data_IF_484586942370
#
_entry.id   IF_484586942370
#
_cell.length_a   1.000
_cell.length_b   1.000
_cell.length_c   1.000
_cell.angle_alpha   90.00
_cell.angle_beta   90.00
_cell.angle_gamma   90.00
#
_symmetry.space_group_name_H-M   'P 1'
#
loop_
_entity.id
_entity.type
_entity.pdbx_description
1 polymer ?
#
# COMPACT_ATOMS: atom_id res chain seq x y z
N UNK A 1 -12.07 21.76 -1.52
CA UNK A 1 -12.84 20.86 -0.74
C UNK A 1 -13.82 20.94 -1.72
N UNK A 2 -14.60 19.63 -1.40
CA UNK A 2 -15.64 19.55 -2.40
C UNK A 2 -17.02 18.85 -1.66
N UNK A 3 -18.16 19.44 -2.09
CA UNK A 3 -19.49 19.22 -1.61
C UNK A 3 -20.03 17.92 -2.57
N UNK A 4 -20.15 17.08 -2.20
CA UNK A 4 -20.48 15.76 -3.01
C UNK A 4 -22.22 15.09 -3.16
N UNK A 5 -23.06 15.84 -1.96
CA UNK A 5 -24.45 15.68 -1.69
C UNK A 5 -25.11 17.10 -1.13
N UNK A 6 -26.33 17.10 -0.79
CA UNK A 6 -27.20 18.27 -0.18
C UNK A 6 -27.17 17.95 1.12
N UNK A 7 -26.65 16.85 2.01
CA UNK A 7 -26.60 16.44 3.08
C UNK A 7 -25.91 17.55 3.98
N UNK A 8 -25.96 17.34 5.26
CA UNK A 8 -25.06 18.56 6.41
C UNK A 8 -24.03 17.74 6.39
N UNK A 9 -23.89 16.75 6.29
CA UNK A 9 -22.42 15.62 6.39
C UNK A 9 -21.87 15.67 5.02
N UNK A 10 -21.74 15.79 4.04
CA UNK A 10 -21.69 14.95 2.54
C UNK A 10 -20.96 16.37 1.79
N UNK A 11 -19.66 16.61 2.87
CA UNK A 11 -19.02 17.94 2.00
C UNK A 11 -17.64 17.20 2.72
N UNK A 12 -16.44 17.71 2.42
CA UNK A 12 -15.45 17.60 3.51
C UNK A 12 -14.78 17.78 4.28
N UNK A 13 -14.83 19.25 4.50
CA UNK A 13 -15.35 19.94 5.74
C UNK A 13 -15.54 19.78 6.67
N UNK A 14 -17.03 18.75 6.75
CA UNK A 14 -17.62 18.27 7.81
C UNK A 14 -17.08 17.13 8.08
N UNK A 15 -16.07 16.44 6.86
CA UNK A 15 -15.88 15.00 7.08
C UNK A 15 -14.30 15.16 8.36
N UNK A 16 -13.74 16.08 7.83
CA UNK A 16 -12.20 16.44 8.09
C UNK A 16 -12.15 17.30 10.23
N UNK A 17 -13.47 18.43 9.73
CA UNK A 17 -13.63 18.29 11.24
C UNK A 17 -14.44 17.67 12.24
N UNK A 18 -14.82 16.23 12.01
CA UNK A 18 -15.71 15.50 12.26
C UNK A 18 -14.92 14.74 13.94
N UNK A 19 -13.47 14.48 13.35
CA UNK A 19 -12.45 13.91 14.41
C UNK A 19 -11.63 15.12 15.44
N UNK A 20 -11.89 16.42 14.63
CA UNK A 20 -11.36 17.32 15.48
C UNK A 20 -12.50 17.91 16.49
N UNK A 21 -13.65 17.98 16.45
CA UNK A 21 -15.26 17.97 17.11
C UNK A 21 -14.95 17.11 18.47
N UNK A 22 -14.31 15.52 17.95
CA UNK A 22 -14.46 14.85 19.12
C UNK A 22 -13.23 15.37 20.14
N UNK A 23 -11.97 15.53 19.25
CA UNK A 23 -10.62 16.13 20.19
C UNK A 23 -11.13 17.11 21.05
N UNK A 24 -11.36 18.07 20.46
CA UNK A 24 -11.83 19.14 21.10
C UNK A 24 -12.79 19.30 22.37
N UNK A 25 -14.09 18.43 21.62
CA UNK A 25 -15.18 18.70 23.08
C UNK A 25 -14.97 17.42 24.14
N UNK A 26 -13.39 16.19 23.78
CA UNK A 26 -13.26 15.69 24.60
C UNK A 26 -12.50 16.34 26.01
N UNK A 27 -11.29 16.93 25.04
CA UNK A 27 -10.37 17.52 26.15
C UNK A 27 -10.46 18.38 26.64
N UNK A 28 -11.37 19.88 26.31
CA UNK A 28 -11.84 21.08 26.68
C UNK A 28 -13.15 21.29 27.37
N UNK A 29 -14.00 20.32 26.88
CA UNK A 29 -15.50 20.71 27.29
C UNK A 29 -16.02 21.56 26.77
N UNK A 30 -17.58 21.86 26.81
CA UNK A 30 -18.15 22.52 25.58
C UNK A 30 -17.49 23.59 25.03
N UNK A 31 -17.79 24.75 26.30
CA UNK A 31 -17.96 25.99 25.72
C UNK A 31 -16.31 26.69 25.68
N UNK A 32 -15.48 26.60 25.89
CA UNK A 32 -14.15 26.32 25.37
C UNK A 32 -13.95 25.66 24.37
N UNK A 33 -14.09 24.41 23.86
CA UNK A 33 -13.85 23.53 22.51
C UNK A 33 -14.42 24.37 21.43
N UNK A 34 -15.90 24.62 21.72
CA UNK A 34 -16.22 25.80 20.80
C UNK A 34 -15.45 26.54 20.29
N UNK A 35 -14.98 27.75 21.10
CA UNK A 35 -13.87 28.91 21.01
C UNK A 35 -12.92 28.39 20.50
N UNK A 36 -12.20 27.21 20.58
CA UNK A 36 -10.52 26.60 19.93
C UNK A 36 -11.32 26.13 18.90
N UNK A 37 -12.30 25.40 18.23
CA UNK A 37 -12.74 24.69 16.65
C UNK A 37 -13.49 26.08 15.75
N UNK A 38 -13.97 27.57 16.93
CA UNK A 38 -14.24 28.70 15.68
C UNK A 38 -12.63 29.19 15.48
N UNK A 39 -11.40 29.69 16.05
CA UNK A 39 -10.51 29.73 16.10
C UNK A 39 -9.85 29.23 15.00
N UNK A 40 -9.41 27.94 15.41
CA UNK A 40 -8.96 27.04 14.23
C UNK A 40 -9.59 27.37 13.01
N UNK A 41 -10.83 27.25 12.57
CA UNK A 41 -11.53 26.96 11.40
C UNK A 41 -11.32 28.66 10.89
N UNK A 42 -11.71 29.63 11.52
CA UNK A 42 -11.09 30.90 10.90
C UNK A 42 -9.87 31.43 10.25
N UNK A 43 -8.67 30.34 10.98
CA UNK A 43 -7.28 30.91 10.75
C UNK A 43 -6.77 29.53 9.80
N UNK A 44 -7.64 28.25 9.56
CA UNK A 44 -6.84 27.33 8.28
C UNK A 44 -8.22 27.06 7.35
N UNK A 45 -9.02 27.36 7.49
CA UNK A 45 -10.18 26.43 6.86
C UNK A 45 -10.89 27.70 5.81
N UNK A 46 -11.73 28.71 6.88
CA UNK A 46 -12.57 29.35 6.06
C UNK A 46 -13.10 30.52 7.03
N UNK A 47 -13.84 31.65 6.48
CA UNK A 47 -14.41 33.36 7.28
C UNK A 47 -16.34 32.70 7.09
N UNK A 48 -16.64 33.54 7.08
CA UNK A 48 -18.14 34.12 6.72
C UNK A 48 -18.02 34.54 5.01
N UNK A 49 -17.05 35.45 5.18
CA UNK A 49 -16.96 35.45 2.87
C UNK A 49 -16.81 34.47 2.26
N UNK A 50 -16.69 33.17 2.83
CA UNK A 50 -16.77 31.76 2.20
C UNK A 50 -17.68 31.25 2.52
N UNK A 51 -19.00 31.94 1.55
CA UNK A 51 -20.48 31.58 2.31
C UNK A 51 -21.12 29.91 2.18
N UNK A 52 -20.19 28.88 1.91
CA UNK A 52 -20.36 27.39 1.41
C UNK A 52 -19.18 26.70 2.27
N UNK A 53 -18.20 26.92 2.58
CA UNK A 53 -17.52 26.74 3.46
C UNK A 53 -17.67 26.87 5.45
N UNK A 54 -18.00 27.86 5.48
CA UNK A 54 -18.62 28.52 6.65
C UNK A 54 -20.13 27.58 6.87
N UNK A 55 -20.94 27.54 5.51
CA UNK A 55 -22.15 26.95 6.14
C UNK A 55 -22.07 25.57 6.35
N UNK A 56 -20.85 25.12 5.54
CA UNK A 56 -20.74 23.56 6.01
C UNK A 56 -20.65 23.14 7.69
N UNK A 57 -19.39 23.96 7.91
CA UNK A 57 -18.80 24.15 9.42
C UNK A 57 -20.12 24.37 10.60
N UNK A 58 -20.47 25.35 10.14
CA UNK A 58 -21.65 25.86 11.17
C UNK A 58 -22.41 24.73 11.37
N UNK A 59 -23.03 24.05 10.25
CA UNK A 59 -24.13 23.02 10.16
C UNK A 59 -23.89 21.91 10.63
N UNK A 60 -22.40 21.87 10.46
CA UNK A 60 -21.64 20.16 10.79
C UNK A 60 -21.15 20.37 12.09
N UNK A 61 -20.92 21.22 12.79
CA UNK A 61 -20.60 21.58 14.25
C UNK A 61 -22.33 21.31 15.10
N UNK A 62 -22.97 22.39 14.78
CA UNK A 62 -24.35 22.36 15.29
C UNK A 62 -25.03 20.95 15.08
N UNK A 63 -24.72 19.77 14.58
CA UNK A 63 -25.51 19.00 13.86
C UNK A 63 -24.62 17.88 15.07
N UNK A 64 -23.28 17.80 14.89
CA UNK A 64 -22.15 17.06 15.39
C UNK A 64 -22.32 17.39 17.75
N UNK A 65 -22.84 19.09 17.76
CA UNK A 65 -23.22 19.12 19.10
C UNK A 65 -24.61 18.39 19.31
N UNK A 66 -25.59 18.66 18.82
CA UNK A 66 -27.30 18.07 19.14
C UNK A 66 -27.34 16.42 19.08
N UNK A 67 -26.55 15.81 17.92
CA UNK A 67 -26.28 14.44 18.27
C UNK A 67 -25.77 13.86 19.37
N UNK A 68 -24.59 14.93 20.03
CA UNK A 68 -23.82 14.63 21.29
C UNK A 68 -24.78 15.05 22.69
N UNK A 69 -26.26 15.62 22.48
CA UNK A 69 -26.93 15.91 23.42
C UNK A 69 -26.03 17.51 24.23
N UNK A 70 -25.51 18.16 23.13
CA UNK A 70 -24.40 19.46 24.46
C UNK A 70 -24.63 20.29 23.65
N UNK A 71 -25.38 20.38 22.53
CA UNK A 71 -25.48 22.21 21.86
C UNK A 71 -25.79 23.32 22.77
N UNK A 72 -25.16 23.93 22.45
CA UNK A 72 -25.48 25.51 23.12
C UNK A 72 -27.09 26.08 22.13
N UNK A 73 -27.57 26.80 23.33
CA UNK A 73 -28.64 27.99 22.44
C UNK A 73 -27.59 28.87 21.40
N UNK A 74 -26.05 29.31 21.65
CA UNK A 74 -25.80 30.02 20.81
C UNK A 74 -25.79 29.48 19.58
N UNK A 75 -25.03 28.09 18.88
CA UNK A 75 -24.75 27.24 18.44
C UNK A 75 -25.84 27.08 17.34
N UNK A 76 -27.01 26.45 17.96
CA UNK A 76 -28.42 25.81 17.55
C UNK A 76 -28.71 27.61 17.04
N UNK A 77 -28.91 28.33 17.69
CA UNK A 77 -29.35 29.91 17.07
C UNK A 77 -28.71 30.33 16.15
N UNK A 78 -27.46 30.46 15.91
CA UNK A 78 -26.81 30.77 14.93
C UNK A 78 -27.02 29.91 13.29
N UNK A 79 -27.18 28.26 13.65
CA UNK A 79 -27.31 27.59 12.77
C UNK A 79 -28.52 28.10 11.92
N UNK A 80 -29.30 28.31 13.38
CA UNK A 80 -31.25 28.64 12.62
C UNK A 80 -31.28 29.35 11.55
N UNK A 81 -30.40 31.24 12.13
CA UNK A 81 -30.81 32.19 11.19
C UNK A 81 -30.31 32.05 10.20
N UNK A 82 -28.99 31.23 10.09
CA UNK A 82 -28.06 30.98 9.15
C UNK A 82 -29.22 30.41 7.70
N UNK A 83 -29.85 29.12 8.16
CA UNK A 83 -31.20 28.67 7.66
C UNK A 83 -32.51 29.39 6.93
N UNK A 84 -32.96 30.52 8.12
CA UNK A 84 -33.94 31.35 8.31
C UNK A 84 -33.47 32.17 6.90
N UNK A 85 -32.57 32.97 6.83
CA UNK A 85 -31.86 34.08 5.86
C UNK A 85 -31.57 33.53 4.69
N UNK A 86 -31.13 31.76 4.50
CA UNK A 86 -31.21 31.21 3.30
C UNK A 86 -29.57 31.63 3.00
N UNK A 87 -28.58 31.87 3.90
CA UNK A 87 -27.30 32.24 4.02
C UNK A 87 -26.47 30.83 3.36
N UNK A 88 -26.31 31.51 2.03
CA UNK A 88 -25.28 30.22 1.34
C UNK A 88 -26.05 29.13 0.34
N UNK A 89 -27.52 29.78 0.21
CA UNK A 89 -28.51 29.04 -0.62
C UNK A 89 -28.22 29.32 -2.35
N UNK A 90 -27.81 30.42 -2.50
CA UNK A 90 -27.39 30.80 -3.65
C UNK A 90 -26.67 29.98 -4.69
N UNK A 91 -25.26 29.44 -3.72
CA UNK A 91 -24.23 28.28 -4.22
C UNK A 91 -25.33 27.22 -4.70
N UNK A 92 -26.10 26.82 -4.36
CA UNK A 92 -26.65 25.33 -4.89
C UNK A 92 -27.56 25.41 -5.99
N UNK A 93 -28.18 26.96 -6.04
CA UNK A 93 -28.51 27.33 -7.45
C UNK A 93 -27.70 27.06 -8.49
N UNK A 94 -26.31 27.43 -8.41
CA UNK A 94 -25.37 27.10 -9.58
C UNK A 94 -25.53 25.40 -9.82
N UNK A 95 -25.70 24.52 -9.02
CA UNK A 95 -25.55 23.40 -8.93
C UNK A 95 -27.12 22.74 -9.75
N UNK A 96 -27.90 23.48 -10.24
CA UNK A 96 -29.09 23.30 -10.57
C UNK A 96 -30.47 23.09 -9.54
N UNK A 97 -31.79 23.30 -10.07
CA UNK A 97 -32.81 23.59 -9.41
C UNK A 97 -32.79 22.18 -8.77
N UNK A 98 -32.87 21.32 -8.82
CA UNK A 98 -32.84 19.60 -8.51
C UNK A 98 -32.16 19.73 -7.37
N UNK A 99 -30.57 20.11 -7.22
CA UNK A 99 -30.05 20.06 -6.09
C UNK A 99 -30.57 21.24 -5.11
N UNK A 100 -30.83 22.43 -5.68
CA UNK A 100 -31.28 23.37 -4.49
C UNK A 100 -32.47 22.92 -3.57
N UNK A 101 -33.60 22.35 -4.41
CA UNK A 101 -34.31 21.86 -3.72
C UNK A 101 -34.45 20.52 -2.70
N UNK A 102 -33.08 19.99 -2.70
CA UNK A 102 -33.14 19.01 -2.09
C UNK A 102 -32.38 19.43 -0.75
N UNK A 103 -31.40 20.31 -1.20
CA UNK A 103 -30.76 21.18 0.07
C UNK A 103 -31.89 21.66 1.09
N UNK A 104 -33.07 22.34 0.20
CA UNK A 104 -33.84 23.42 1.48
C UNK A 104 -34.06 22.31 2.02
N UNK A 105 -35.10 20.98 1.38
CA UNK A 105 -35.32 19.89 2.38
C UNK A 105 -34.71 19.06 3.39
N UNK A 106 -33.20 19.09 3.32
CA UNK A 106 -32.23 18.80 4.04
C UNK A 106 -31.92 20.12 4.99
N UNK A 107 -31.96 21.30 5.19
CA UNK A 107 -31.91 22.53 5.83
C UNK A 107 -33.48 22.84 6.71
N UNK A 108 -34.58 22.21 6.14
CA UNK A 108 -35.92 22.09 6.81
C UNK A 108 -35.81 21.42 7.55
N UNK A 109 -35.66 20.33 7.30
CA UNK A 109 -35.78 18.85 8.67
C UNK A 109 -34.41 18.69 9.63
N UNK A 110 -33.40 19.82 8.82
CA UNK A 110 -32.05 19.64 10.05
C UNK A 110 -33.30 21.13 11.05
N UNK A 111 -33.37 22.26 10.82
CA UNK A 111 -34.38 23.16 11.19
C UNK A 111 -34.98 22.50 12.41
N UNK A 112 -35.94 21.63 11.86
CA UNK A 112 -37.25 21.08 12.75
C UNK A 112 -35.64 20.32 13.77
N UNK A 113 -34.83 19.08 13.48
CA UNK A 113 -34.28 18.56 14.60
C UNK A 113 -33.62 19.57 15.57
N UNK A 114 -32.84 20.75 15.18
CA UNK A 114 -32.63 22.06 15.86
C UNK A 114 -33.00 22.06 17.18
N UNK A 115 -34.73 22.66 16.53
CA UNK A 115 -35.78 22.72 18.01
C UNK A 115 -36.74 21.53 18.33
N UNK A 116 -35.97 20.52 18.41
CA UNK A 116 -37.04 19.29 19.09
C UNK A 116 -35.79 19.12 20.50
N UNK A 117 -36.76 18.60 21.07
CA UNK A 117 -36.01 18.26 22.36
C UNK A 117 -34.53 17.35 22.35
N UNK A 118 -33.39 18.18 22.78
CA UNK A 118 -32.27 17.75 23.17
C UNK A 118 -31.83 16.21 23.81
N UNK A 119 -31.80 15.29 22.62
CA UNK A 119 -31.00 13.76 23.33
C UNK A 119 -30.20 14.05 24.63
N UNK A 120 -30.28 12.86 24.88
CA UNK A 120 -29.92 12.50 26.30
C UNK A 120 -27.91 12.67 26.10
N UNK A 121 -27.23 13.34 26.96
CA UNK A 121 -25.77 13.65 26.41
C UNK A 121 -25.06 12.23 26.40
N UNK A 122 -24.63 11.97 25.58
CA UNK A 122 -23.43 10.89 25.31
C UNK A 122 -22.15 11.30 25.49
N UNK A 123 -21.18 9.83 25.88
CA UNK A 123 -19.70 10.11 25.97
C UNK A 123 -19.40 10.49 24.88
N UNK A 124 -18.39 11.31 24.76
CA UNK A 124 -17.41 11.68 23.76
C UNK A 124 -16.26 11.12 23.94
N UNK A 125 -15.56 10.60 22.85
CA UNK A 125 -14.07 9.76 23.40
C UNK A 125 -13.61 9.50 21.94
N UNK A 126 -12.04 10.23 21.51
CA UNK A 126 -11.80 9.92 19.94
C UNK A 126 -11.45 8.69 20.61
N UNK A 127 -11.58 7.97 19.20
CA UNK A 127 -10.70 6.75 19.08
C UNK A 127 -9.14 6.58 18.64
N UNK A 128 -8.54 6.77 19.17
CA UNK A 128 -7.19 7.00 18.90
C UNK A 128 -6.58 5.93 19.63
N UNK A 129 -5.41 5.26 19.04
CA UNK A 129 -4.87 4.01 19.91
C UNK A 129 -3.48 4.87 20.63
N UNK A 130 -3.68 4.59 21.52
CA UNK A 130 -2.61 5.54 22.91
C UNK A 130 -1.75 4.19 23.51
N UNK A 131 -2.33 2.98 23.53
CA UNK A 131 -1.56 1.83 24.47
C UNK A 131 -0.55 1.56 23.18
N UNK A 132 1.14 1.23 23.92
CA UNK A 132 1.61 0.59 23.75
C UNK A 132 2.25 -0.71 24.32
N UNK A 133 1.88 -1.78 23.97
CA UNK A 133 1.84 -3.59 24.20
C UNK A 133 3.59 -3.83 24.27
N UNK A 134 4.34 -3.15 23.53
CA UNK A 134 5.61 -3.60 23.29
C UNK A 134 6.40 -2.63 23.42
N UNK A 135 7.75 -2.82 24.05
CA UNK A 135 8.76 -1.85 23.64
C UNK A 135 9.29 -1.81 22.16
N UNK A 136 10.15 -0.43 22.12
CA UNK A 136 10.96 -0.69 20.97
C UNK A 136 11.96 -1.63 21.26
N UNK A 137 12.22 -2.27 20.11
CA UNK A 137 12.92 -3.64 20.15
C UNK A 137 13.10 -5.26 20.71
N UNK A 138 11.66 -5.21 20.97
CA UNK A 138 10.71 -6.54 21.39
C UNK A 138 10.44 -7.26 20.16
N UNK A 139 11.28 -8.40 20.45
CA UNK A 139 10.80 -9.78 19.33
C UNK A 139 9.81 -10.51 19.94
N UNK A 140 8.76 -10.47 19.16
CA UNK A 140 7.16 -10.90 19.28
C UNK A 140 7.23 -12.27 18.66
N UNK A 141 6.90 -13.75 19.53
CA UNK A 141 6.50 -14.68 18.80
C UNK A 141 4.89 -14.70 18.86
N UNK A 142 4.53 -14.69 17.20
CA UNK A 142 2.91 -14.09 16.80
C UNK A 142 2.29 -15.29 16.35
N UNK A 143 1.00 -16.36 16.66
CA UNK A 143 0.82 -17.18 16.08
C UNK A 143 -0.10 -16.32 14.78
N UNK A 144 -0.35 -17.70 13.76
CA UNK A 144 -0.82 -17.00 12.36
C UNK A 144 -2.08 -17.52 12.65
N UNK A 145 -3.17 -16.60 12.03
CA UNK A 145 -4.58 -17.34 12.31
C UNK A 145 -5.03 -17.04 10.71
N UNK A 146 -4.60 -17.82 9.51
CA UNK A 146 -5.06 -17.84 8.27
C UNK A 146 -6.36 -18.25 7.76
N UNK A 147 -6.95 -19.20 8.62
CA UNK A 147 -8.30 -19.86 8.42
C UNK A 147 -9.84 -18.45 8.84
N UNK A 148 -10.40 -18.91 7.47
CA UNK A 148 -11.75 -18.20 8.22
C UNK A 148 -11.63 -16.27 7.73
N UNK A 149 -9.94 -15.88 7.02
CA UNK A 149 -9.31 -14.87 6.89
C UNK A 149 -9.69 -14.00 5.98
N UNK A 150 -10.02 -12.98 5.17
CA UNK A 150 -10.37 -12.74 3.42
C UNK A 150 -8.91 -12.38 3.08
N UNK A 151 -8.76 -13.56 2.20
CA UNK A 151 -7.67 -13.22 1.47
C UNK A 151 -7.44 -11.87 0.78
N UNK A 152 -6.29 -10.96 1.45
CA UNK A 152 -5.88 -9.57 0.56
C UNK A 152 -5.38 -9.57 -0.47
N UNK A 153 -6.17 -9.85 -1.58
CA UNK A 153 -5.99 -9.86 -2.97
C UNK A 153 -5.04 -9.31 -3.52
N UNK A 154 -3.84 -8.59 -2.99
CA UNK A 154 -3.20 -7.20 -3.25
C UNK A 154 -1.48 -8.46 -2.86
N UNK A 155 -1.99 -9.10 -1.67
CA UNK A 155 -0.58 -9.85 -1.22
C UNK A 155 -0.76 -11.08 -1.80
N UNK A 156 -1.55 -11.52 -2.60
CA UNK A 156 -1.25 -12.58 -3.78
C UNK A 156 -0.87 -11.72 -4.95
N UNK A 157 -0.61 -10.61 -5.16
CA UNK A 157 0.17 -10.10 -5.95
C UNK A 157 2.04 -10.17 -6.17
N UNK A 158 2.28 -10.02 -5.03
CA UNK A 158 3.53 -10.25 -4.66
C UNK A 158 4.22 -11.33 -3.94
N UNK A 159 3.16 -12.41 -3.59
CA UNK A 159 3.37 -14.18 -3.47
C UNK A 159 3.07 -14.91 -4.27
N UNK A 160 3.43 -16.17 -4.41
CA UNK A 160 3.34 -16.68 -5.47
C UNK A 160 2.10 -18.23 -4.82
N UNK A 161 2.22 -17.79 -3.43
CA UNK A 161 1.37 -18.82 -2.27
C UNK A 161 -0.34 -18.39 -2.96
N UNK A 162 -1.02 -19.55 -3.20
CA UNK A 162 -2.65 -19.67 -3.22
C UNK A 162 -3.23 -19.63 -1.93
N UNK A 163 -4.24 -19.22 -1.82
CA UNK A 163 -4.51 -19.34 -0.35
C UNK A 163 -5.07 -20.74 -0.03
N UNK A 164 -4.93 -21.51 -0.39
CA UNK A 164 -4.74 -22.99 0.03
C UNK A 164 -3.90 -23.14 0.92
N UNK A 165 -2.42 -22.64 0.06
CA UNK A 165 -0.95 -22.97 0.03
C UNK A 165 -0.76 -22.15 1.71
N UNK A 166 -1.64 -21.05 1.90
CA UNK A 166 -1.71 -19.72 3.18
C UNK A 166 -2.25 -20.27 4.41
N UNK A 167 -3.46 -21.44 3.72
CA UNK A 167 -4.13 -21.96 4.83
C UNK A 167 -3.07 -23.19 5.90
N UNK A 168 -2.44 -23.77 5.36
CA UNK A 168 -1.18 -24.70 5.89
C UNK A 168 -0.60 -24.29 6.71
N UNK A 169 -0.31 -23.02 7.09
CA UNK A 169 0.45 -22.06 7.84
C UNK A 169 -0.58 -21.50 9.16
N UNK A 170 -1.80 -22.04 9.45
CA UNK A 170 -2.64 -21.94 10.23
C UNK A 170 -2.02 -22.43 11.46
N UNK A 171 -2.25 -21.74 12.48
CA UNK A 171 -1.49 -21.82 13.75
C UNK A 171 0.10 -21.99 14.09
N UNK A 172 0.67 -21.69 12.95
CA UNK A 172 1.53 -21.46 13.42
C UNK A 172 2.81 -20.48 13.52
N UNK A 173 3.98 -19.87 14.33
CA UNK A 173 4.23 -18.56 14.51
C UNK A 173 5.79 -17.82 13.39
N UNK A 174 5.29 -16.87 13.62
CA UNK A 174 6.25 -16.21 13.10
C UNK A 174 7.09 -14.96 13.68
N UNK A 175 7.81 -14.65 13.38
CA UNK A 175 8.91 -13.58 14.33
C UNK A 175 8.49 -12.30 13.67
N UNK A 176 8.30 -11.42 14.75
CA UNK A 176 7.92 -10.23 14.66
C UNK A 176 8.74 -8.82 15.66
N UNK A 177 9.34 -7.99 14.91
CA UNK A 177 9.93 -7.00 16.01
C UNK A 177 9.05 -5.86 15.75
N UNK A 178 9.22 -5.24 17.04
CA UNK A 178 8.91 -3.98 17.08
C UNK A 178 9.91 -2.43 16.95
N UNK A 179 9.80 -1.98 15.70
CA UNK A 179 11.21 -1.36 15.82
C UNK A 179 10.70 0.51 15.75
N UNK A 180 9.59 0.53 16.50
CA UNK A 180 9.13 2.09 16.89
C UNK A 180 7.69 2.18 16.47
N UNK A 181 7.05 3.22 17.26
CA UNK A 181 6.02 4.09 17.15
C UNK A 181 6.40 5.08 16.37
N UNK A 182 5.36 5.20 15.54
CA UNK A 182 4.92 6.89 15.11
C UNK A 182 3.34 6.96 15.33
N UNK A 183 3.11 8.50 15.31
CA UNK A 183 1.73 9.02 15.01
C UNK A 183 1.23 8.92 14.12
N UNK A 184 0.21 8.39 13.81
CA UNK A 184 -0.54 8.44 12.44
C UNK A 184 -1.45 9.58 12.20
N UNK A 185 -1.32 10.04 13.01
CA UNK A 185 -2.20 11.36 13.03
C UNK A 185 -2.33 12.17 14.64
N UNK A 186 -2.62 13.70 14.63
CA UNK A 186 -2.47 14.23 15.54
C UNK A 186 -3.42 15.02 15.63
N UNK A 187 -4.65 15.59 16.28
CA UNK A 187 -5.45 16.53 16.45
C UNK A 187 -4.90 18.05 16.03
N UNK A 188 -5.37 18.63 14.79
CA UNK A 188 -4.72 20.22 14.59
C UNK A 188 -4.86 21.17 15.97
N UNK A 189 -6.45 20.69 16.45
CA UNK A 189 -7.33 21.69 17.48
C UNK A 189 -6.09 21.28 18.64
N UNK A 190 -6.16 19.88 19.54
CA UNK A 190 -5.77 19.48 20.30
C UNK A 190 -4.52 18.45 20.07
N UNK A 191 -3.17 19.00 19.98
CA UNK A 191 -2.29 18.23 19.22
C UNK A 191 -1.64 17.30 20.63
N UNK A 192 -1.72 17.35 21.68
CA UNK A 192 -1.77 16.28 22.55
C UNK A 192 -2.71 15.18 22.54
N UNK A 193 -3.53 14.99 21.75
CA UNK A 193 -4.48 13.84 21.26
C UNK A 193 -3.50 13.30 19.38
N UNK A 194 -2.88 12.32 20.09
CA UNK A 194 -2.58 11.46 18.81
C UNK A 194 -2.74 10.08 18.86
N UNK A 195 -2.64 9.47 17.51
CA UNK A 195 -2.98 8.52 17.14
C UNK A 195 -2.06 7.36 17.02
N UNK A 196 -1.13 6.38 17.52
CA UNK A 196 -0.42 5.98 17.42
C UNK A 196 -0.26 4.57 16.43
N UNK A 197 0.94 4.28 15.67
CA UNK A 197 0.86 2.92 15.19
C UNK A 197 2.43 2.87 15.55
N UNK A 198 2.00 1.21 15.71
CA UNK A 198 3.27 0.45 16.12
C UNK A 198 4.27 0.11 14.85
N UNK A 199 5.08 0.25 14.55
CA UNK A 199 5.81 -0.29 13.03
C UNK A 199 6.82 -1.90 13.57
N UNK A 200 5.80 -2.87 12.86
CA UNK A 200 6.69 -4.05 12.92
C UNK A 200 7.38 -4.62 11.97
N UNK A 201 8.54 -4.93 12.14
CA UNK A 201 9.31 -5.66 11.22
C UNK A 201 9.40 -7.14 11.30
N UNK A 202 9.43 -8.06 9.87
CA UNK A 202 9.10 -9.59 9.57
C UNK A 202 11.05 -10.18 9.90
N UNK A 203 10.71 -11.26 10.73
CA UNK A 203 11.90 -12.19 10.15
C UNK A 203 11.55 -13.48 9.79
N UNK A 204 12.52 -13.86 8.46
CA UNK A 204 12.43 -14.87 7.93
C UNK A 204 11.91 -16.15 9.08
N UNK A 205 10.82 -17.07 8.21
CA UNK A 205 11.11 -18.12 9.25
C UNK A 205 9.85 -18.26 9.77
N UNK A 206 9.11 -19.69 9.97
CA UNK A 206 8.07 -20.04 10.33
C UNK A 206 8.25 -21.18 11.24
N UNK A 207 7.22 -21.30 12.47
CA UNK A 207 8.37 -22.29 13.61
C UNK A 207 6.52 -22.75 14.19
N UNK A 208 6.47 -24.05 14.11
CA UNK A 208 5.41 -25.32 14.72
C UNK A 208 4.98 -24.58 15.82
N UNK A 209 5.73 -23.93 16.87
CA UNK A 209 5.34 -23.60 18.20
C UNK A 209 6.22 -22.44 18.27
N UNK A 210 6.24 -21.74 19.22
CA UNK A 210 7.58 -20.44 20.05
C UNK A 210 8.90 -21.16 20.32
N UNK A 211 9.16 -20.52 19.52
CA UNK A 211 11.09 -21.27 19.46
C UNK A 211 11.35 -20.63 20.81
N UNK A 212 12.32 -21.80 21.28
CA UNK A 212 13.04 -20.94 22.78
C UNK A 212 14.17 -21.20 22.25
N UNK A 213 15.41 -20.03 22.97
CA UNK A 213 16.57 -19.48 22.77
C UNK A 213 16.68 -19.01 21.72
N UNK A 214 16.23 -18.56 20.78
CA UNK A 214 16.59 -17.62 19.49
C UNK A 214 17.44 -16.41 20.68
N UNK A 215 18.31 -16.47 19.73
CA UNK A 215 19.33 -15.39 19.41
C UNK A 215 19.46 -14.46 18.67
N UNK A 216 18.49 -13.12 19.11
CA UNK A 216 18.15 -12.20 18.22
C UNK A 216 18.92 -11.56 17.22
N UNK A 217 20.34 -11.89 17.05
CA UNK A 217 21.69 -11.40 16.50
C UNK A 217 21.35 -12.10 15.17
N UNK A 218 20.84 -13.33 14.82
CA UNK A 218 20.89 -14.60 13.90
C UNK A 218 20.18 -14.35 13.40
N UNK A 219 18.79 -13.34 13.53
CA UNK A 219 17.33 -13.77 12.79
C UNK A 219 17.70 -12.66 11.70
N UNK A 220 17.23 -13.18 10.19
CA UNK A 220 17.71 -12.64 9.07
C UNK A 220 15.99 -12.21 8.78
N UNK A 221 16.37 -10.79 8.54
CA UNK A 221 14.92 -10.01 7.69
C UNK A 221 14.42 -10.62 6.63
N UNK A 222 13.17 -10.79 7.02
CA UNK A 222 12.14 -10.81 5.71
C UNK A 222 12.09 -9.90 4.88
N UNK A 223 12.06 -10.63 3.42
CA UNK A 223 12.04 -9.58 2.42
C UNK A 223 10.86 -9.88 1.53
N UNK A 224 10.43 -8.91 1.01
CA UNK A 224 9.50 -8.42 0.23
C UNK A 224 10.02 -8.02 -1.25
N UNK A 225 9.25 -8.56 -2.49
CA UNK A 225 9.53 -8.29 -3.77
C UNK A 225 8.90 -7.78 -4.54
N UNK A 226 8.44 -6.16 -4.77
CA UNK A 226 7.71 -5.69 -5.50
C UNK A 226 8.42 -4.30 -6.35
N UNK A 227 7.61 -4.16 -7.74
CA UNK A 227 8.38 -3.23 -8.84
C UNK A 227 9.77 -2.98 -8.71
N UNK A 228 10.53 -4.16 -8.86
CA UNK A 228 11.85 -4.45 -9.39
C UNK A 228 12.54 -3.89 -8.51
N UNK A 229 11.94 -4.07 -7.07
CA UNK A 229 13.22 -3.65 -5.62
C UNK A 229 12.59 -5.10 -4.85
N UNK A 230 13.89 -4.71 -3.72
CA UNK A 230 13.37 -5.77 -2.93
C UNK A 230 13.14 -4.91 -1.50
N UNK A 231 12.52 -5.32 -0.77
CA UNK A 231 12.03 -4.26 0.52
C UNK A 231 12.27 -5.09 1.92
N UNK A 232 12.76 -4.48 3.08
CA UNK A 232 12.68 -5.14 3.77
C UNK A 232 10.88 -5.26 4.40
N UNK A 233 10.75 -6.21 5.07
CA UNK A 233 9.56 -6.64 5.37
C UNK A 233 8.95 -5.91 6.43
N UNK A 234 8.18 -4.52 6.72
CA UNK A 234 7.40 -3.97 7.37
C UNK A 234 6.16 -3.79 7.64
N UNK A 235 5.28 -3.93 8.81
CA UNK A 235 3.93 -3.37 8.41
C UNK A 235 3.54 -2.61 9.82
N UNK A 236 2.54 -1.86 9.61
CA UNK A 236 1.81 -1.13 10.77
C UNK A 236 0.61 -1.56 11.21
N UNK A 237 0.76 -1.32 12.42
CA UNK A 237 -0.69 -1.67 12.89
C UNK A 237 -1.12 -0.95 14.39
N UNK A 238 -2.10 -0.52 14.15
CA UNK A 238 -2.29 0.84 15.18
C UNK A 238 -3.22 0.17 16.25
N UNK A 239 -3.74 -1.23 16.04
CA UNK A 239 -4.67 -1.52 16.56
C UNK A 239 -4.24 -2.97 17.68
N UNK A 240 -4.16 -2.82 19.06
CA UNK A 240 -4.06 -3.80 20.04
C UNK A 240 -5.01 -4.70 19.63
N UNK A 241 -5.88 -4.09 18.58
CA UNK A 241 -7.19 -5.57 18.34
C UNK A 241 -6.64 -6.67 17.72
N UNK A 242 -5.44 -6.22 16.68
CA UNK A 242 -4.81 -7.38 16.19
C UNK A 242 -4.20 -8.74 17.41
N UNK A 243 -3.09 -8.01 18.27
CA UNK A 243 -2.72 -8.60 18.98
C UNK A 243 -3.61 -9.38 20.16
N UNK A 244 -4.99 -8.86 20.60
CA UNK A 244 -6.06 -9.24 21.07
C UNK A 244 -6.48 -10.38 21.05
N UNK A 245 -6.48 -10.76 19.88
CA UNK A 245 -6.87 -11.92 19.12
C UNK A 245 -6.43 -13.65 18.87
N UNK A 246 -5.02 -12.78 19.15
CA UNK A 246 -3.72 -14.20 18.89
C UNK A 246 -2.98 -14.45 19.88
N UNK A 247 -2.89 -15.47 20.00
CA UNK A 247 -1.17 -15.95 21.12
C UNK A 247 -0.30 -14.77 20.53
N UNK A 248 0.45 -14.56 21.44
CA UNK A 248 1.69 -14.36 21.21
C UNK A 248 2.89 -14.21 22.62
N UNK A 249 3.91 -13.84 22.48
CA UNK A 249 4.71 -14.17 23.35
C UNK A 249 6.10 -12.81 22.43
N UNK A 250 6.30 -12.54 24.16
CA UNK A 250 7.94 -11.52 23.88
C UNK A 250 8.87 -12.94 24.04
N UNK A 251 9.51 -13.13 23.03
CA UNK A 251 10.71 -13.85 23.56
C UNK A 251 12.40 -13.32 23.53
N UNK A 252 12.76 -12.42 22.78
CA UNK A 252 13.31 -11.56 23.23
C UNK A 252 13.56 -10.32 22.57
N UNK A 253 14.52 -9.67 22.77
CA UNK A 253 14.65 -7.69 23.13
C UNK A 253 16.12 -7.81 22.04
N UNK A 254 15.83 -6.70 20.98
CA UNK A 254 17.31 -6.51 19.50
C UNK A 254 17.17 -5.13 19.60
N UNK A 255 18.25 -4.18 20.39
CA UNK A 255 18.26 -2.55 19.62
C UNK A 255 17.56 -1.93 18.49
N UNK A 256 16.81 -1.52 18.03
CA UNK A 256 16.67 -0.76 17.09
C UNK A 256 17.11 0.87 16.79
N UNK A 257 17.43 1.02 15.68
CA UNK A 257 17.27 2.34 15.67
C UNK A 257 15.65 3.13 14.87
N UNK A 258 15.31 3.77 15.21
CA UNK A 258 14.01 4.41 14.37
C UNK A 258 14.37 4.81 12.66
N UNK A 259 15.63 5.10 12.32
CA UNK A 259 16.41 5.51 11.16
C UNK A 259 15.91 3.70 10.24
N UNK A 260 16.27 3.19 10.80
CA UNK A 260 16.07 1.57 10.03
C UNK A 260 14.80 2.05 9.21
N UNK A 261 13.73 2.27 9.69
CA UNK A 261 12.81 2.59 9.01
C UNK A 261 12.40 3.82 8.44
N UNK A 262 12.91 3.76 6.82
CA UNK A 262 12.54 4.80 5.73
C UNK A 262 11.10 4.94 5.31
N UNK A 263 10.34 5.76 6.43
CA UNK A 263 9.16 6.28 5.45
C UNK A 263 8.80 6.01 4.13
N UNK A 264 9.89 6.71 3.78
CA UNK A 264 9.75 6.58 1.76
C UNK A 264 9.29 5.57 1.50
N UNK A 265 10.58 4.40 2.01
CA UNK A 265 10.15 3.20 1.06
C UNK A 265 9.55 2.54 1.42
N UNK A 266 8.93 2.59 2.51
CA UNK A 266 7.60 2.24 3.06
C UNK A 266 6.47 2.51 2.24
N UNK A 267 6.28 3.98 2.16
CA UNK A 267 4.98 4.77 1.32
C UNK A 267 5.13 3.79 -0.29
N UNK A 268 6.10 3.25 -0.82
CA UNK A 268 5.98 3.23 -1.87
C UNK A 268 5.16 1.94 -1.80
N UNK A 269 5.54 0.67 -0.90
CA UNK A 269 4.98 -0.47 -0.97
C UNK A 269 3.46 -0.27 -0.56
N UNK A 270 2.51 0.53 0.29
CA UNK A 270 1.59 0.76 0.98
C UNK A 270 0.54 1.71 0.14
N UNK A 271 1.01 3.05 -0.60
CA UNK A 271 0.08 4.00 -1.49
C UNK A 271 -0.13 3.43 -2.80
N UNK A 272 0.49 2.34 -2.79
CA UNK A 272 -0.03 1.66 -4.52
C UNK A 272 -1.30 0.78 -4.01
N UNK A 273 -1.62 0.48 -3.04
CA UNK A 273 -2.53 -0.35 -2.56
C UNK A 273 -3.53 -0.22 -1.51
N UNK A 274 -4.12 1.29 -1.90
CA UNK A 274 -5.28 2.16 -1.07
C UNK A 274 -5.69 0.91 0.14
N UNK A 275 -5.48 1.74 1.29
CA UNK A 275 -6.12 1.93 2.78
C UNK A 275 -5.93 0.55 3.48
N UNK A 276 -5.36 -0.05 3.21
CA UNK A 276 -5.57 -1.62 3.94
C UNK A 276 -3.97 -1.69 4.92
N UNK A 277 -4.60 -1.57 5.87
CA UNK A 277 -3.61 -1.69 6.61
C UNK A 277 -3.15 -3.27 6.84
N UNK A 278 -1.52 -3.04 6.72
CA UNK A 278 -0.86 -4.30 6.59
C UNK A 278 -0.73 -5.09 7.87
N UNK A 279 -1.42 -5.90 8.27
CA UNK A 279 -1.34 -6.78 9.34
C UNK A 279 -0.07 -7.78 9.12
N UNK A 280 0.48 -8.51 10.14
CA UNK A 280 1.67 -9.42 10.48
C UNK A 280 1.59 -10.80 9.39
N UNK A 281 0.15 -10.91 9.51
CA UNK A 281 -0.68 -12.63 8.68
C UNK A 281 0.20 -11.76 7.18
N UNK A 282 -0.41 -10.81 7.09
CA UNK A 282 -0.39 -9.99 5.21
C UNK A 282 0.82 -9.94 4.84
N UNK A 283 2.21 -9.10 5.60
CA UNK A 283 3.35 -9.28 5.55
C UNK A 283 3.78 -10.43 5.57
N UNK A 284 3.45 -12.10 6.20
CA UNK A 284 4.21 -12.74 5.85
C UNK A 284 4.03 -13.54 4.99
N UNK A 285 2.46 -13.60 4.16
CA UNK A 285 2.20 -14.31 2.84
C UNK A 285 2.55 -12.99 2.14
N UNK A 286 3.36 -12.11 1.90
CA UNK A 286 3.76 -10.54 0.72
C UNK A 286 5.64 -11.27 1.28
N UNK A 287 6.08 -11.76 2.44
CA UNK A 287 7.46 -12.39 2.37
C UNK A 287 7.59 -13.54 2.13
N UNK A 288 6.36 -14.62 1.71
CA UNK A 288 7.12 -16.02 1.49
C UNK A 288 7.46 -15.96 0.25
N UNK A 289 8.99 -16.31 -0.04
CA UNK A 289 9.42 -16.51 -0.95
C UNK A 289 9.03 -17.81 -1.97
N UNK A 290 9.71 -16.91 -3.11
CA UNK A 290 9.11 -17.64 -4.66
C UNK A 290 10.06 -18.44 -5.04
N UNK A 291 10.10 -19.80 -5.32
CA UNK A 291 10.53 -20.87 -5.64
C UNK A 291 11.01 -20.16 -7.30
N UNK A 292 12.59 -20.28 -7.41
CA UNK A 292 13.27 -20.21 -8.77
C UNK A 292 12.58 -21.43 -9.43
N UNK A 293 12.31 -21.69 -10.37
CA UNK A 293 12.37 -22.84 -11.40
C UNK A 293 12.52 -22.60 -13.12
N UNK A 294 13.26 -23.26 -13.78
CA UNK A 294 14.22 -22.88 -14.76
C UNK A 294 13.83 -24.42 -15.41
N UNK A 295 13.14 -24.41 -16.76
CA UNK A 295 12.87 -25.49 -17.42
C UNK A 295 12.61 -25.11 -19.05
N UNK A 296 13.10 -26.24 -19.68
CA UNK A 296 12.94 -26.40 -21.25
C UNK A 296 11.83 -26.42 -21.70
N UNK A 297 11.29 -24.78 -22.51
CA UNK A 297 9.78 -24.57 -22.95
C UNK A 297 9.61 -25.72 -23.99
N UNK A 298 7.97 -26.35 -23.81
CA UNK A 298 7.42 -26.51 -24.86
C UNK A 298 6.13 -26.50 -25.08
N UNK A 299 5.86 -25.09 -24.54
CA UNK A 299 4.23 -24.51 -24.99
C UNK A 299 4.11 -23.95 -26.33
N UNK A 300 2.91 -23.05 -26.40
CA UNK A 300 2.60 -22.33 -27.63
C UNK A 300 3.96 -21.18 -27.62
N UNK A 301 4.09 -20.96 -29.07
CA UNK A 301 4.69 -19.59 -29.35
C UNK A 301 4.01 -18.65 -28.78
N UNK A 302 2.86 -18.34 -28.67
CA UNK A 302 1.85 -16.69 -27.84
C UNK A 302 2.13 -16.87 -26.86
N UNK A 303 2.67 -17.80 -26.13
CA UNK A 303 2.74 -17.40 -24.76
C UNK A 303 4.77 -17.12 -24.77
N UNK A 304 5.48 -17.67 -25.58
CA UNK A 304 6.75 -16.90 -25.25
C UNK A 304 6.86 -15.59 -25.98
N UNK A 305 6.07 -15.67 -26.59
CA UNK A 305 6.23 -13.92 -27.44
C UNK A 305 5.15 -13.15 -26.03
N UNK A 306 4.32 -13.32 -25.17
CA UNK A 306 4.09 -13.01 -24.07
C UNK A 306 5.07 -12.49 -22.89
N UNK A 307 5.76 -13.97 -22.81
CA UNK A 307 6.81 -13.50 -21.56
C UNK A 307 7.98 -12.90 -21.79
N UNK A 308 8.02 -12.97 -23.17
CA UNK A 308 9.46 -11.60 -24.03
C UNK A 308 8.54 -10.04 -23.66
N UNK A 309 7.52 -9.88 -24.08
CA UNK A 309 6.85 -8.92 -24.30
C UNK A 309 7.08 -8.05 -22.76
N UNK A 310 6.20 -8.99 -21.90
CA UNK A 310 6.18 -8.40 -20.30
C UNK A 310 7.63 -8.13 -19.96
N UNK A 311 8.69 -9.03 -20.34
CA UNK A 311 9.86 -8.42 -19.90
C UNK A 311 10.71 -6.73 -20.32
N UNK A 312 9.82 -6.48 -21.54
CA UNK A 312 10.02 -5.49 -22.02
C UNK A 312 8.96 -3.94 -21.48
N UNK A 313 8.13 -4.66 -21.35
CA UNK A 313 6.76 -3.29 -20.61
C UNK A 313 7.24 -2.49 -19.51
N UNK A 314 8.30 -2.76 -19.21
CA UNK A 314 8.14 -1.98 -17.47
C UNK A 314 9.72 -1.62 -17.72
N UNK A 315 10.73 -1.67 -18.43
CA UNK A 315 12.34 -1.54 -18.48
C UNK A 315 12.48 -0.28 -19.46
N UNK A 316 11.56 0.04 -20.14
CA UNK A 316 12.01 1.23 -21.04
C UNK A 316 10.84 2.18 -21.35
N UNK A 317 10.30 2.42 -20.52
CA UNK A 317 9.02 3.99 -21.07
C UNK A 317 9.93 4.74 -19.77
N UNK A 318 10.85 5.93 -20.10
CA UNK A 318 10.57 7.17 -19.80
C UNK A 318 9.34 7.48 -20.02
N UNK A 319 8.81 8.08 -18.77
CA UNK A 319 7.35 8.56 -18.66
C UNK A 319 7.38 10.27 -19.09
N UNK A 320 8.49 10.65 -19.81
CA UNK A 320 8.44 12.12 -20.15
C UNK A 320 8.29 12.02 -21.97
N UNK A 321 7.52 11.07 -22.73
CA UNK A 321 7.13 11.18 -23.93
C UNK A 321 5.80 11.36 -24.27
N UNK A 322 4.65 11.73 -25.00
CA UNK A 322 4.24 11.88 -25.36
C UNK A 322 3.18 10.53 -25.93
N UNK A 323 1.66 10.65 -25.41
CA UNK A 323 1.65 8.93 -25.64
C UNK A 323 1.49 7.79 -27.25
N UNK A 324 1.64 9.31 -28.37
CA UNK A 324 1.54 8.40 -29.47
C UNK A 324 2.71 8.00 -29.50
N UNK A 325 4.10 8.91 -29.35
CA UNK A 325 5.45 8.53 -29.49
C UNK A 325 5.93 7.11 -28.51
N UNK A 326 5.04 7.27 -27.88
CA UNK A 326 5.45 5.53 -26.61
C UNK A 326 4.75 4.76 -26.98
N UNK A 327 3.53 4.67 -27.90
CA UNK A 327 2.85 3.99 -28.26
C UNK A 327 3.01 3.39 -29.77
N UNK A 328 4.32 4.24 -30.66
CA UNK A 328 5.49 3.21 -31.56
C UNK A 328 5.89 2.76 -31.14
N UNK A 329 6.89 3.09 -30.09
CA UNK A 329 7.65 2.62 -29.96
C UNK A 329 7.60 1.11 -29.11
N UNK A 330 6.30 1.07 -28.23
CA UNK A 330 6.20 -0.10 -27.87
C UNK A 330 5.69 -0.77 -29.33
N UNK A 331 5.19 -0.79 -30.24
CA UNK A 331 5.07 -1.65 -31.91
C UNK A 331 6.02 -1.84 -32.14
N UNK A 332 7.18 -1.08 -32.25
CA UNK A 332 8.20 -1.24 -32.94
C UNK A 332 8.97 -2.44 -31.80
N UNK A 333 9.00 -2.38 -30.74
CA UNK A 333 9.64 -3.09 -30.28
C UNK A 333 8.97 -4.39 -29.61
N UNK A 334 7.66 -4.58 -29.31
CA UNK A 334 6.66 -6.04 -29.98
C UNK A 334 7.44 -6.91 -31.13
N UNK A 335 7.72 -5.72 -32.16
CA UNK A 335 7.87 -6.50 -33.89
C UNK A 335 9.10 -6.72 -33.50
N UNK A 336 10.27 -6.45 -33.21
CA UNK A 336 11.25 -6.61 -33.02
C UNK A 336 11.66 -8.18 -32.05
N UNK A 337 10.78 -8.09 -31.20
CA UNK A 337 11.14 -9.53 -29.70
C UNK A 337 10.20 -10.33 -30.95
N UNK A 338 9.27 -10.24 -31.34
CA UNK A 338 8.30 -11.05 -32.20
C UNK A 338 9.83 -11.99 -33.54
N UNK A 339 10.02 -10.57 -34.00
CA UNK A 339 11.14 -11.04 -35.59
C UNK A 339 12.28 -12.10 -34.52
N UNK A 340 12.75 -12.27 -33.70
CA UNK A 340 13.81 -12.48 -32.98
C UNK A 340 13.16 -13.37 -32.54
N UNK A 341 12.09 -13.82 -31.91
CA UNK A 341 11.34 -15.23 -31.29
C UNK A 341 11.56 -15.77 -32.74
N UNK A 342 10.63 -15.36 -33.32
CA UNK A 342 10.27 -16.24 -35.11
C UNK A 342 11.54 -16.72 -35.60
N UNK A 343 12.38 -15.86 -35.85
CA UNK A 343 13.94 -16.17 -36.21
C UNK A 343 14.46 -17.68 -35.33
N UNK A 344 14.89 -17.33 -33.70
CA UNK A 344 14.84 -18.38 -33.01
C UNK A 344 14.12 -19.67 -33.13
N UNK A 345 13.05 -19.85 -33.62
CA UNK A 345 11.68 -21.22 -34.04
C UNK A 345 12.64 -21.15 -35.36
N UNK A 346 12.76 -20.17 -36.43
CA UNK A 346 13.09 -21.22 -37.48
C UNK A 346 14.46 -21.83 -37.81
N UNK A 347 15.64 -21.38 -36.67
CA UNK A 347 16.92 -21.71 -36.49
C UNK A 347 16.58 -23.16 -35.52
N UNK A 348 15.89 -23.21 -35.00
CA UNK A 348 15.14 -24.48 -34.64
C UNK A 348 15.81 -24.38 -32.80
N UNK A 349 15.76 -23.14 -32.25
CA UNK A 349 15.98 -23.14 -30.96
C UNK A 349 15.40 -23.52 -30.07
N UNK A 350 16.46 -23.90 -28.41
CA UNK A 350 15.93 -24.26 -27.50
C UNK A 350 15.39 -23.22 -26.69
N UNK A 351 14.34 -23.23 -26.41
CA UNK A 351 13.85 -22.28 -25.36
C UNK A 351 13.91 -23.02 -23.92
N UNK A 352 14.55 -22.26 -22.74
CA UNK A 352 14.34 -22.24 -21.61
C UNK A 352 13.48 -20.96 -20.96
N UNK A 353 12.42 -21.37 -19.91
CA UNK A 353 11.56 -20.17 -19.15
C UNK A 353 12.19 -20.02 -18.01
N UNK A 354 12.47 -19.10 -17.33
CA UNK A 354 12.87 -19.24 -15.82
C UNK A 354 11.23 -18.41 -15.13
N UNK A 355 10.79 -19.18 -14.06
CA UNK A 355 9.41 -18.77 -13.53
C UNK A 355 9.96 -18.45 -12.01
N UNK A 356 9.44 -17.81 -11.06
CA UNK A 356 9.62 -17.12 -9.79
C UNK A 356 8.11 -16.92 -9.26
N UNK A 357 7.54 -18.15 -9.14
CA UNK A 357 6.33 -17.78 -8.79
C UNK A 357 5.21 -17.61 -9.94
N UNK A 358 5.67 -17.00 -11.11
CA UNK A 358 5.37 -17.02 -12.41
C UNK A 358 6.26 -16.97 -13.18
N UNK A 359 5.56 -17.20 -14.52
CA UNK A 359 6.85 -17.17 -15.89
C UNK A 359 7.54 -15.71 -15.59
N UNK A 360 8.73 -15.58 -15.61
CA UNK A 360 8.76 -14.48 -15.78
C UNK A 360 10.20 -13.78 -16.48
N UNK A 361 10.81 -14.53 -17.22
CA UNK A 361 11.69 -14.90 -18.48
C UNK A 361 12.04 -16.13 -18.93
N UNK A 362 12.75 -15.09 -20.34
CA UNK A 362 13.09 -16.76 -21.24
C UNK A 362 14.20 -16.40 -21.68
N UNK A 363 15.23 -17.82 -22.27
CA UNK A 363 16.43 -17.55 -22.92
C UNK A 363 16.13 -18.71 -24.59
N UNK A 364 16.81 -18.14 -25.51
CA UNK A 364 17.03 -19.13 -26.55
C UNK A 364 18.34 -19.21 -26.50
N UNK A 365 18.50 -20.82 -26.91
CA UNK A 365 19.61 -20.98 -27.29
C UNK A 365 19.43 -21.74 -28.73
N UNK A 366 20.99 -21.78 -29.80
CA UNK A 366 20.62 -22.03 -30.88
C UNK A 366 22.25 -22.67 -31.05
N UNK A 367 22.90 -23.89 -31.63
CA UNK A 367 23.65 -24.32 -31.86
C UNK A 367 24.75 -23.89 -30.84
N UNK A 368 23.95 -23.98 -29.41
CA UNK A 368 25.28 -23.83 -28.08
C UNK A 368 25.27 -22.47 -27.68
N UNK A 369 24.84 -21.74 -28.38
CA UNK A 369 24.68 -19.99 -28.08
C UNK A 369 23.66 -19.58 -27.50
N UNK A 370 23.58 -18.83 -26.89
CA UNK A 370 22.74 -18.12 -26.14
C UNK A 370 22.54 -17.07 -27.03
N UNK A 371 21.28 -17.07 -27.62
CA UNK A 371 20.97 -16.03 -28.54
C UNK A 371 19.69 -14.68 -28.00
N UNK A 372 19.39 -15.31 -27.00
CA UNK A 372 18.04 -14.34 -26.51
C UNK A 372 17.83 -14.66 -24.83
N UNK A 373 17.80 -13.85 -24.11
CA UNK A 373 17.58 -13.07 -22.77
C UNK A 373 16.43 -12.26 -22.55
N UNK A 374 15.50 -12.58 -21.79
CA UNK A 374 14.39 -11.70 -21.81
C UNK A 374 14.41 -12.13 -20.01
N UNK A 375 14.15 -10.97 -19.25
CA UNK A 375 13.45 -10.88 -18.11
C UNK A 375 12.74 -9.55 -17.53
N UNK A 376 11.50 -9.92 -17.13
CA UNK A 376 10.41 -9.32 -17.35
C UNK A 376 10.61 -8.24 -15.97
N UNK A 377 10.33 -6.64 -16.89
CA UNK A 377 11.00 -5.56 -15.85
C UNK A 377 10.83 -5.52 -13.92
N UNK A 378 9.88 -6.35 -13.82
CA UNK A 378 9.73 -6.07 -12.55
C UNK A 378 10.29 -7.18 -11.91
N UNK A 379 10.74 -8.00 -12.10
CA UNK A 379 11.80 -8.98 -11.88
C UNK A 379 13.14 -8.78 -12.41
N UNK A 380 13.84 -7.61 -13.08
CA UNK A 380 15.04 -7.29 -13.23
C UNK A 380 15.66 -6.91 -11.66
N UNK A 381 16.84 -7.13 -11.69
CA UNK A 381 17.96 -6.91 -10.50
C UNK A 381 17.85 -8.23 -9.23
N UNK A 382 17.35 -9.15 -9.97
CA UNK A 382 17.05 -10.19 -8.62
C UNK A 382 17.86 -11.29 -8.63
N UNK A 383 18.93 -10.96 -9.88
CA UNK A 383 19.56 -12.09 -10.13
C UNK A 383 18.98 -13.76 -10.92
N UNK A 384 17.54 -13.11 -11.22
CA UNK A 384 16.95 -14.37 -11.90
C UNK A 384 18.00 -14.45 -13.68
N UNK A 385 18.19 -13.02 -14.38
CA UNK A 385 18.88 -13.63 -15.59
C UNK A 385 20.38 -14.58 -15.29
N UNK A 386 20.62 -14.26 -14.30
CA UNK A 386 22.26 -14.66 -13.87
C UNK A 386 21.74 -16.15 -13.55
N UNK A 387 21.04 -16.73 -12.93
CA UNK A 387 20.69 -17.91 -12.63
C UNK A 387 20.15 -18.68 -13.58
N UNK A 388 19.26 -17.50 -14.70
CA UNK A 388 18.62 -18.18 -15.96
C UNK A 388 19.77 -18.64 -17.12
N UNK A 389 20.67 -17.97 -17.44
CA UNK A 389 22.53 -18.20 -17.92
C UNK A 389 22.98 -18.78 -17.60
N UNK A 390 23.09 -19.16 -16.36
CA UNK A 390 23.71 -20.32 -15.78
C UNK A 390 23.56 -21.41 -15.60
N UNK A 391 22.47 -21.34 -15.82
CA UNK A 391 21.64 -22.86 -16.02
C UNK A 391 21.50 -23.36 -17.32
N UNK A 392 21.39 -22.01 -17.93
CA UNK A 392 21.57 -22.56 -20.06
C UNK A 392 23.21 -23.22 -20.03
N UNK A 393 23.71 -22.28 -19.31
CA UNK A 393 25.16 -22.46 -19.76
C UNK A 393 25.69 -23.74 -19.40
N UNK A 394 25.35 -24.23 -18.41
CA UNK A 394 25.43 -25.84 -17.74
C UNK A 394 25.01 -26.87 -18.52
N UNK A 395 24.35 -26.36 -19.74
CA UNK A 395 23.64 -27.32 -20.85
C UNK A 395 24.04 -27.56 -22.06
N UNK A 396 24.85 -26.58 -22.21
CA UNK A 396 25.66 -26.64 -23.38
C UNK A 396 27.15 -26.61 -23.14
N UNK A 397 27.91 -27.62 -23.39
CA UNK A 397 29.11 -28.62 -22.81
C UNK A 397 30.06 -27.17 -22.65
N UNK A 398 29.65 -26.01 -21.52
CA UNK A 398 30.30 -25.35 -21.06
C UNK A 398 30.99 -24.24 -21.92
N UNK A 399 30.43 -23.64 -23.43
CA UNK A 399 31.03 -22.99 -24.09
C UNK A 399 29.68 -22.62 -24.48
N UNK A 400 29.06 -21.74 -23.64
CA UNK A 400 28.04 -20.35 -24.06
C UNK A 400 28.50 -19.40 -24.46
N UNK A 401 28.28 -19.09 -25.92
CA UNK A 401 28.47 -17.94 -26.54
C UNK A 401 27.13 -16.89 -26.55
N UNK A 402 26.89 -15.62 -26.08
CA UNK A 402 26.31 -14.92 -26.30
C UNK A 402 26.35 -14.07 -27.05
N UNK A 403 25.44 -13.38 -28.06
CA UNK A 403 25.60 -12.75 -29.10
C UNK A 403 25.11 -11.58 -27.48
N UNK A 404 25.47 -9.77 -28.08
CA UNK A 404 25.60 -9.18 -27.09
C UNK A 404 25.14 -7.93 -27.49
N UNK A 405 23.42 -7.50 -28.27
CA UNK A 405 23.46 -6.62 -28.91
C UNK A 405 23.93 -5.21 -28.73
N UNK A 406 24.14 -4.75 -29.28
CA UNK A 406 24.91 -3.28 -29.26
C UNK A 406 24.16 -2.29 -28.08
N UNK A 407 25.07 -1.93 -27.24
CA UNK A 407 25.03 -0.96 -26.19
C UNK A 407 24.84 -0.92 -24.90
N UNK A 408 23.20 -1.09 -25.22
CA UNK A 408 22.47 -0.65 -23.26
C UNK A 408 22.81 -1.72 -22.49
N UNK A 409 23.06 -2.82 -22.72
CA UNK A 409 23.21 -3.90 -21.61
C UNK A 409 24.81 -4.30 -21.09
N UNK A 410 25.54 -3.64 -22.37
CA UNK A 410 27.10 -4.48 -22.56
C UNK A 410 27.35 -5.17 -20.99
N UNK A 411 27.57 -3.86 -20.35
CA UNK A 411 28.01 -4.37 -18.89
C UNK A 411 27.60 -5.33 -17.79
N UNK A 412 25.82 -5.12 -18.14
CA UNK A 412 25.34 -6.12 -16.97
C UNK A 412 25.49 -7.36 -17.38
N UNK A 413 25.35 -7.84 -18.44
CA UNK A 413 25.82 -8.92 -19.41
C UNK A 413 27.17 -9.37 -19.62
N UNK A 414 28.43 -8.59 -19.63
CA UNK A 414 29.86 -8.96 -19.04
C UNK A 414 30.03 -9.35 -17.60
N UNK A 415 28.80 -8.77 -17.01
CA UNK A 415 29.25 -8.81 -15.12
C UNK A 415 28.34 -10.09 -14.54
N UNK A 416 27.03 -10.71 -15.64
CA UNK A 416 26.59 -11.84 -15.55
C UNK A 416 27.73 -12.79 -15.91
N UNK A 417 28.52 -12.59 -17.20
CA UNK A 417 29.50 -14.01 -17.48
C UNK A 417 30.70 -13.91 -17.12
N UNK A 418 31.61 -12.62 -16.18
CA UNK A 418 31.86 -13.03 -14.95
C UNK A 418 31.54 -13.32 -13.85
N UNK A 419 30.68 -13.86 -13.51
CA UNK A 419 30.15 -14.76 -12.12
C UNK A 419 29.41 -15.71 -12.70
N UNK A 420 29.36 -16.33 -14.13
CA UNK A 420 28.94 -17.78 -14.31
C UNK A 420 29.56 -18.51 -14.96
N UNK A 421 31.37 -17.71 -15.49
CA UNK A 421 32.10 -18.41 -15.88
C UNK A 421 31.75 -18.49 -18.04
N UNK A 422 31.19 -17.82 -18.04
CA UNK A 422 30.81 -17.97 -19.41
C UNK A 422 31.94 -16.94 -20.39
N UNK A 423 32.18 -18.39 -21.66
CA UNK A 423 33.03 -16.67 -22.52
C UNK A 423 32.03 -15.98 -23.47
N UNK A 424 32.23 -14.59 -23.40
CA UNK A 424 31.72 -13.99 -24.09
C UNK A 424 32.44 -13.65 -24.63
N UNK A 425 32.17 -14.33 -26.29
CA UNK A 425 32.81 -13.40 -27.44
C UNK A 425 31.55 -12.86 -28.07
N UNK A 426 31.87 -11.10 -27.94
CA UNK A 426 31.21 -10.17 -28.55
C UNK A 426 31.75 -10.22 -30.02
N UNK A 427 30.88 -10.23 -30.80
CA UNK A 427 30.96 -10.36 -32.13
C UNK A 427 30.02 -9.09 -32.81
#
# INVERSE_FOLDING_TARGET
>A
MGTWSAGITGNDTAMDLRSEYTCAFYYYGTDEAVNKIDEYVRNNICDESDREEWCNYVYSLADFMWKKGIITDEIRDRAIDMIDSEFGLSIWAESGEKMLRQRKKVLEKFREQLLSPLPKKKKIKPNVHTEQIFEDGDIIAIRLITKDKPFASWAALVSDLSYEDFQAYDGKYILIQKVCSQASWQSSIVPEIKDYWAVFRLFDGVYDDVPENVNADNLKEARIISQNKIYSAFCCESSMFYFKRRKYQVIGHRRTDSKEYDSAAYTHIFLSVSNTHWDPDSLFLASMGRTVRIEKYSGPVERLLEIAYNANRYGSYDYHFSGDENERRRREEEKRIRDNIERSLSENADFYTISYGKECGLASVINDKIDNVYISGQFQKLGLGTQLIGYVSGKTDGQAYMNIPEVRNKNVITHICEKTGINVNCI
#
